data_IF_679282182651
#
_entry.id   IF_679282182651
#
_cell.length_a   1.000
_cell.length_b   1.000
_cell.length_c   1.000
_cell.angle_alpha   90.00
_cell.angle_beta   90.00
_cell.angle_gamma   90.00
#
_symmetry.space_group_name_H-M   'P 1'
#
loop_
_entity.id
_entity.type
_entity.pdbx_description
1 polymer ?
#
# COMPACT_ATOMS: atom_id res chain seq x y z
N UNK A 1 -24.64 -22.72 28.47
CA UNK A 1 -24.02 -21.69 28.28
C UNK A 1 -23.94 -21.09 26.67
N UNK A 2 -24.78 -19.73 26.75
CA UNK A 2 -24.90 -19.37 25.42
C UNK A 2 -23.73 -18.24 25.21
N UNK A 3 -22.65 -18.01 23.95
CA UNK A 3 -22.09 -17.64 23.32
C UNK A 3 -23.01 -16.31 23.43
N UNK A 4 -22.05 -15.42 23.92
CA UNK A 4 -22.43 -13.83 23.52
C UNK A 4 -22.51 -13.45 21.95
N UNK A 5 -23.07 -11.86 21.45
CA UNK A 5 -22.51 -11.79 20.22
C UNK A 5 -21.88 -11.53 19.46
N UNK A 6 -20.75 -11.93 18.88
CA UNK A 6 -19.57 -11.44 18.50
C UNK A 6 -20.04 -10.15 17.97
N UNK A 7 -19.34 -8.98 18.77
CA UNK A 7 -19.52 -7.21 18.25
C UNK A 7 -18.43 -7.25 17.81
N UNK A 8 -18.01 -7.03 16.09
CA UNK A 8 -17.18 -6.22 15.06
C UNK A 8 -17.34 -5.07 14.77
N UNK A 9 -16.30 -4.42 15.45
CA UNK A 9 -16.31 -2.72 15.14
C UNK A 9 -15.22 -2.52 13.66
N UNK A 10 -16.21 -1.39 13.00
CA UNK A 10 -14.84 -1.46 11.58
C UNK A 10 -15.14 -0.02 11.34
N UNK A 11 -14.05 0.74 10.50
CA UNK A 11 -14.39 1.98 9.56
C UNK A 11 -13.54 1.73 8.48
N UNK A 12 -13.89 2.15 7.34
CA UNK A 12 -13.77 1.90 6.39
C UNK A 12 -13.06 3.30 5.44
N UNK A 13 -11.85 3.58 5.03
CA UNK A 13 -11.59 4.76 4.51
C UNK A 13 -11.52 4.32 2.98
N UNK A 14 -12.58 4.73 2.65
CA UNK A 14 -12.58 4.75 0.79
C UNK A 14 -12.43 5.98 0.49
N UNK A 15 -11.37 6.34 -0.28
CA UNK A 15 -11.28 7.46 -1.32
C UNK A 15 -12.06 7.44 -2.30
N UNK A 16 -12.95 8.53 -2.08
CA UNK A 16 -14.14 8.36 -3.18
C UNK A 16 -13.77 8.60 -4.93
N UNK A 17 -13.25 7.94 -5.81
CA UNK A 17 -13.05 8.61 -7.28
C UNK A 17 -14.48 8.67 -7.81
N UNK A 18 -14.53 9.82 -8.17
CA UNK A 18 -15.83 10.49 -8.69
C UNK A 18 -16.82 9.83 -10.50
N UNK A 19 -17.30 8.62 -9.89
CA UNK A 19 -17.93 8.43 -11.67
C UNK A 19 -19.24 9.09 -11.89
N UNK A 20 -18.52 9.86 -13.32
CA UNK A 20 -19.47 10.65 -14.25
C UNK A 20 -20.52 9.54 -14.35
N UNK A 21 -21.66 10.02 -14.01
CA UNK A 21 -22.79 8.95 -14.26
C UNK A 21 -23.33 9.28 -15.67
N UNK A 22 -22.92 8.19 -16.63
CA UNK A 22 -23.36 7.31 -17.74
C UNK A 22 -25.01 6.75 -17.22
N UNK A 23 -25.96 6.70 -17.77
CA UNK A 23 -27.35 5.79 -17.85
C UNK A 23 -27.08 4.75 -19.25
N UNK A 24 -27.20 3.62 -18.31
CA UNK A 24 -27.37 2.67 -19.58
C UNK A 24 -28.14 1.83 -18.81
N UNK A 25 -29.68 0.99 -19.87
CA UNK A 25 -30.56 0.37 -19.61
C UNK A 25 -30.11 -1.20 -19.51
N UNK A 26 -30.69 -1.47 -18.58
CA UNK A 26 -30.47 -3.08 -18.34
C UNK A 26 -31.38 -4.11 -19.01
N UNK A 27 -31.15 -4.79 -20.63
CA UNK A 27 -31.87 -5.83 -20.50
C UNK A 27 -31.76 -7.05 -20.05
N UNK A 28 -32.76 -8.24 -19.92
CA UNK A 28 -32.82 -9.06 -18.75
C UNK A 28 -32.13 -10.65 -19.73
N UNK A 29 -30.76 -10.23 -19.01
CA UNK A 29 -30.02 -11.67 -19.16
C UNK A 29 -29.16 -12.16 -18.05
N UNK A 30 -30.04 -13.68 -17.48
CA UNK A 30 -29.56 -14.03 -16.53
C UNK A 30 -28.32 -15.12 -16.60
N UNK A 31 -26.72 -14.69 -16.18
CA UNK A 31 -26.05 -15.44 -16.09
C UNK A 31 -25.68 -15.45 -14.27
N UNK A 32 -25.75 -16.94 -14.45
CA UNK A 32 -25.69 -17.75 -13.18
C UNK A 32 -24.40 -17.30 -12.53
N UNK A 33 -24.03 -16.68 -11.67
CA UNK A 33 -22.58 -16.65 -10.85
C UNK A 33 -22.82 -18.00 -9.70
N UNK A 34 -21.36 -18.61 -10.12
CA UNK A 34 -21.36 -19.86 -9.63
C UNK A 34 -21.42 -19.34 -8.16
N UNK A 35 -21.34 -19.71 -7.26
CA UNK A 35 -21.00 -19.34 -5.43
C UNK A 35 -19.91 -19.80 -5.35
N UNK A 36 -18.63 -20.08 -5.94
CA UNK A 36 -17.69 -21.38 -5.80
C UNK A 36 -16.02 -20.57 -5.80
N UNK A 37 -15.94 -19.48 -6.62
CA UNK A 37 -15.05 -19.19 -6.80
C UNK A 37 -14.50 -17.75 -5.66
N UNK A 38 -13.40 -18.12 -4.76
CA UNK A 38 -13.13 -17.39 -3.81
C UNK A 38 -12.52 -16.39 -4.69
N UNK A 39 -12.99 -15.12 -4.07
CA UNK A 39 -12.39 -14.13 -4.45
C UNK A 39 -11.01 -14.07 -4.02
N UNK A 40 -10.18 -14.15 -5.04
CA UNK A 40 -8.39 -14.21 -4.99
C UNK A 40 -8.07 -12.98 -4.02
N UNK A 41 -7.45 -13.55 -2.74
CA UNK A 41 -6.33 -12.09 -2.13
C UNK A 41 -6.16 -11.57 -3.21
N UNK A 42 -6.43 -9.96 -3.06
CA UNK A 42 -6.02 -8.94 -4.44
C UNK A 42 -4.60 -8.54 -4.65
N UNK A 43 -3.82 -9.69 -4.09
CA UNK A 43 -2.11 -9.58 -4.67
C UNK A 43 -1.99 -10.10 -6.08
N UNK A 44 -1.44 -9.17 -6.93
CA UNK A 44 -0.94 -9.86 -7.97
C UNK A 44 0.30 -10.55 -7.60
N UNK A 45 0.21 -12.20 -7.72
CA UNK A 45 1.27 -12.83 -6.98
C UNK A 45 3.07 -12.42 -7.46
N UNK A 46 3.44 -11.90 -6.47
CA UNK A 46 5.14 -12.45 -5.70
C UNK A 46 5.87 -11.56 -5.52
N UNK A 47 6.64 -12.23 -4.11
CA UNK A 47 6.48 -13.48 -3.64
C UNK A 47 6.54 -13.37 -1.99
N UNK A 48 5.94 -14.26 -1.23
CA UNK A 48 5.91 -14.72 0.10
C UNK A 48 6.65 -16.15 -0.26
N UNK A 49 7.07 -16.29 0.91
CA UNK A 49 8.14 -17.65 0.90
C UNK A 49 7.38 -18.98 0.54
N UNK A 50 6.15 -18.85 0.62
CA UNK A 50 5.00 -20.06 -0.11
C UNK A 50 5.13 -20.05 -1.90
N UNK A 51 5.47 -18.69 -2.14
CA UNK A 51 5.42 -18.36 -3.39
C UNK A 51 6.77 -18.40 -4.33
N UNK A 52 8.29 -18.63 -3.41
CA UNK A 52 9.30 -19.35 -4.13
C UNK A 52 8.97 -20.87 -4.60
N UNK A 53 8.21 -21.49 -4.29
CA UNK A 53 7.47 -22.87 -4.43
C UNK A 53 6.75 -22.33 -5.49
N UNK A 54 5.83 -21.73 -5.72
CA UNK A 54 4.54 -21.20 -6.53
C UNK A 54 5.04 -20.54 -7.74
N UNK A 55 6.64 -19.88 -7.64
CA UNK A 55 7.42 -19.45 -8.36
C UNK A 55 8.39 -20.02 -9.71
N UNK A 56 8.25 -21.78 -8.87
CA UNK A 56 8.87 -22.76 -9.40
C UNK A 56 7.58 -23.74 -10.27
N UNK A 57 6.41 -23.33 -9.69
CA UNK A 57 4.97 -23.37 -10.55
C UNK A 57 4.80 -23.37 -11.28
N UNK A 58 5.12 -21.43 -11.74
CA UNK A 58 4.67 -20.65 -12.92
C UNK A 58 5.57 -20.89 -13.32
N UNK A 59 7.19 -21.39 -13.20
CA UNK A 59 8.42 -20.97 -14.09
C UNK A 59 8.35 -23.17 -15.03
N UNK A 60 7.04 -23.54 -14.43
CA UNK A 60 6.59 -24.68 -15.15
C UNK A 60 5.64 -24.73 -15.92
N UNK A 61 5.59 -23.63 -16.75
CA UNK A 61 5.05 -22.88 -17.80
C UNK A 61 5.63 -23.93 -19.42
N UNK A 62 5.39 -24.53 -20.37
CA UNK A 62 6.25 -25.05 -21.26
C UNK A 62 6.84 -24.36 -22.01
N UNK A 63 6.80 -23.03 -21.95
CA UNK A 63 7.68 -22.12 -23.02
C UNK A 63 7.56 -20.62 -22.09
N UNK A 64 7.85 -19.72 -23.01
CA UNK A 64 8.34 -18.09 -22.51
C UNK A 64 6.92 -17.68 -22.88
N UNK A 65 6.50 -16.55 -21.54
CA UNK A 65 5.42 -16.12 -21.57
C UNK A 65 5.29 -14.36 -20.81
N UNK A 66 4.63 -13.52 -21.23
CA UNK A 66 4.51 -12.50 -20.94
C UNK A 66 3.81 -11.98 -19.63
N UNK A 67 5.00 -11.94 -18.12
CA UNK A 67 4.08 -11.99 -17.09
C UNK A 67 3.81 -10.85 -16.65
N UNK A 68 4.05 -9.14 -17.01
CA UNK A 68 3.97 -8.31 -16.31
C UNK A 68 4.31 -7.16 -17.48
N UNK A 69 4.02 -6.17 -17.36
CA UNK A 69 3.96 -4.60 -18.02
C UNK A 69 4.09 -3.30 -17.14
N UNK A 70 4.72 -2.57 -17.68
CA UNK A 70 4.92 -1.10 -17.32
C UNK A 70 4.98 -0.02 -18.27
N UNK A 71 3.57 0.22 -18.81
CA UNK A 71 3.19 0.92 -20.20
C UNK A 71 3.29 2.45 -20.00
N UNK A 72 2.85 2.90 -18.62
CA UNK A 72 2.53 4.35 -18.36
C UNK A 72 3.94 4.71 -16.89
N UNK A 73 5.37 4.93 -16.81
CA UNK A 73 5.80 5.55 -15.83
C UNK A 73 5.63 6.63 -15.94
N UNK A 74 6.21 7.31 -14.46
CA UNK A 74 5.80 8.67 -13.84
C UNK A 74 6.85 9.45 -14.60
N UNK A 75 7.79 9.00 -15.65
CA UNK A 75 8.25 10.18 -16.07
C UNK A 75 8.35 10.44 -17.02
N UNK A 76 8.30 11.82 -17.39
CA UNK A 76 8.50 13.03 -18.77
C UNK A 76 8.40 11.78 -20.43
N UNK A 77 7.30 11.88 -21.04
CA UNK A 77 6.96 11.25 -22.01
C UNK A 77 7.16 9.62 -21.76
N UNK A 78 6.68 9.69 -20.48
CA UNK A 78 6.73 7.79 -20.32
C UNK A 78 8.03 6.96 -20.98
N UNK A 79 8.89 7.74 -20.48
CA UNK A 79 10.73 7.35 -21.30
C UNK A 79 10.81 6.09 -20.18
N UNK A 80 11.68 5.06 -20.26
CA UNK A 80 11.78 3.87 -19.46
C UNK A 80 10.62 2.89 -19.71
N UNK A 81 9.17 2.70 -20.11
CA UNK A 81 8.84 1.58 -20.31
C UNK A 81 9.11 0.35 -20.63
N UNK A 82 8.66 -1.05 -19.65
CA UNK A 82 8.81 -2.16 -20.11
C UNK A 82 7.96 -2.60 -20.21
N UNK A 83 8.54 -4.46 -20.55
CA UNK A 83 7.75 -5.40 -20.00
C UNK A 83 8.36 -6.73 -19.46
N UNK A 84 7.87 -7.55 -18.60
CA UNK A 84 8.35 -8.66 -17.88
C UNK A 84 8.25 -9.58 -18.72
N UNK A 85 9.12 -10.50 -19.28
CA UNK A 85 8.98 -12.01 -19.89
C UNK A 85 9.28 -12.84 -18.67
N UNK A 86 8.83 -14.00 -18.81
CA UNK A 86 9.13 -14.88 -18.01
C UNK A 86 9.79 -15.89 -18.62
N UNK A 87 10.89 -16.41 -18.72
CA UNK A 87 11.74 -16.99 -19.97
C UNK A 87 12.34 -18.30 -18.77
N UNK A 88 11.39 -20.03 -18.56
CA UNK A 88 11.92 -21.22 -18.39
C UNK A 88 13.74 -21.69 -18.15
N UNK A 89 13.94 -21.72 -19.34
CA UNK A 89 15.34 -21.83 -19.67
C UNK A 89 15.58 -21.21 -20.61
N UNK A 90 17.07 -20.17 -20.95
CA UNK A 90 17.67 -19.96 -21.68
C UNK A 90 17.53 -20.29 -23.48
N UNK A 91 17.96 -21.90 -23.17
CA UNK A 91 18.03 -22.44 -24.64
C UNK A 91 16.13 -22.68 -25.22
N UNK A 92 14.95 -22.01 -24.59
CA UNK A 92 13.95 -21.99 -24.97
C UNK A 92 14.28 -20.58 -26.16
N UNK A 93 14.79 -19.60 -25.71
CA UNK A 93 15.25 -19.03 -27.08
C UNK A 93 16.17 -18.69 -27.70
N UNK A 94 17.41 -19.93 -27.75
CA UNK A 94 18.40 -20.28 -29.23
C UNK A 94 17.53 -20.64 -30.15
N UNK A 95 18.34 -20.30 -31.23
CA UNK A 95 18.08 -20.91 -32.65
C UNK A 95 16.68 -20.21 -33.42
N UNK A 96 15.70 -19.64 -32.67
CA UNK A 96 14.66 -18.69 -33.11
C UNK A 96 14.31 -17.34 -33.19
N UNK A 97 13.60 -17.29 -33.99
CA UNK A 97 13.64 -15.64 -33.77
C UNK A 97 12.56 -15.36 -32.95
N UNK A 98 12.77 -14.63 -31.73
CA UNK A 98 11.61 -14.16 -31.21
C UNK A 98 11.32 -12.50 -31.16
N UNK A 99 9.75 -12.28 -31.53
CA UNK A 99 9.25 -11.17 -31.75
C UNK A 99 8.20 -10.48 -30.19
N UNK A 100 7.99 -9.67 -30.36
CA UNK A 100 6.74 -9.24 -29.83
C UNK A 100 6.27 -8.18 -30.41
N UNK A 101 4.96 -8.23 -30.37
CA UNK A 101 3.84 -6.89 -31.33
C UNK A 101 3.20 -6.40 -30.85
N UNK A 102 2.71 -4.78 -30.86
CA UNK A 102 1.46 -4.39 -30.20
C UNK A 102 0.49 -4.60 -31.28
N UNK A 103 0.57 -4.68 -32.66
CA UNK A 103 -0.05 -4.85 -33.78
C UNK A 103 -0.14 -3.88 -34.80
N UNK A 104 0.53 -2.94 -34.01
CA UNK A 104 1.01 -1.80 -34.51
C UNK A 104 2.34 -1.61 -34.78
N UNK A 105 3.09 -1.69 -34.43
CA UNK A 105 4.86 -1.88 -34.49
C UNK A 105 4.99 -3.39 -34.28
N UNK A 106 6.97 -3.77 -34.17
CA UNK A 106 7.36 -5.31 -33.74
C UNK A 106 8.56 -4.91 -33.11
N UNK A 107 9.03 -5.41 -32.18
CA UNK A 107 10.44 -5.74 -31.82
C UNK A 107 11.36 -7.21 -31.57
N UNK A 108 12.13 -6.83 -31.85
CA UNK A 108 13.05 -8.34 -31.76
C UNK A 108 14.01 -8.61 -30.86
N UNK A 109 13.53 -9.80 -29.58
CA UNK A 109 14.37 -9.47 -28.57
C UNK A 109 15.77 -9.97 -28.63
N UNK A 110 17.01 -9.81 -28.10
CA UNK A 110 18.15 -9.72 -27.75
C UNK A 110 18.85 -11.48 -28.33
N UNK A 111 19.78 -11.44 -28.85
CA UNK A 111 20.25 -13.24 -29.37
C UNK A 111 20.74 -13.98 -27.75
N UNK A 112 21.22 -12.70 -26.86
CA UNK A 112 21.31 -13.27 -25.76
C UNK A 112 20.02 -12.79 -24.49
N UNK A 113 19.48 -13.48 -24.16
CA UNK A 113 18.39 -13.49 -22.80
C UNK A 113 18.21 -14.52 -21.64
N UNK A 114 18.88 -13.55 -20.74
CA UNK A 114 18.85 -15.04 -19.54
C UNK A 114 17.90 -15.97 -19.27
N UNK A 115 17.90 -16.73 -18.35
CA UNK A 115 16.80 -16.94 -17.85
C UNK A 115 15.70 -16.72 -16.57
N UNK A 116 14.64 -17.13 -16.26
CA UNK A 116 13.91 -16.09 -15.08
C UNK A 116 13.28 -15.02 -16.12
N UNK A 117 12.49 -14.10 -14.82
CA UNK A 117 11.85 -13.08 -15.51
C UNK A 117 13.03 -11.61 -15.60
N UNK A 118 13.07 -10.95 -17.06
CA UNK A 118 13.51 -9.86 -17.67
C UNK A 118 12.75 -9.16 -18.06
N UNK A 119 13.23 -7.91 -17.68
CA UNK A 119 12.72 -6.58 -18.24
C UNK A 119 13.10 -6.30 -19.81
N UNK A 120 12.44 -6.22 -20.83
CA UNK A 120 12.40 -5.59 -22.22
C UNK A 120 12.09 -4.45 -22.47
N UNK A 121 13.00 -3.49 -23.02
CA UNK A 121 12.61 -2.42 -23.00
C UNK A 121 13.31 -1.75 -24.40
N UNK A 122 12.37 -0.75 -25.04
CA UNK A 122 13.27 0.01 -26.08
C UNK A 122 14.44 1.00 -25.50
N UNK A 123 14.52 1.53 -23.79
CA UNK A 123 15.26 2.28 -23.37
C UNK A 123 15.71 1.62 -21.92
N UNK A 124 16.56 0.77 -22.47
CA UNK A 124 17.64 -0.64 -21.23
C UNK A 124 17.76 0.54 -20.14
N UNK A 125 18.29 1.33 -20.04
CA UNK A 125 19.00 2.88 -19.35
C UNK A 125 18.10 2.92 -18.30
N UNK A 126 16.82 3.63 -19.26
CA UNK A 126 15.78 4.27 -17.87
C UNK A 126 15.23 2.78 -17.50
N UNK A 127 14.96 2.36 -18.50
CA UNK A 127 14.13 0.99 -16.91
C UNK A 127 15.15 0.22 -16.51
N UNK A 128 15.92 0.11 -16.73
CA UNK A 128 16.90 -0.20 -15.75
C UNK A 128 17.26 0.37 -13.96
N UNK A 129 16.70 1.82 -14.11
CA UNK A 129 16.54 2.56 -12.86
C UNK A 129 14.88 2.53 -12.17
N UNK A 130 14.37 1.35 -12.70
CA UNK A 130 13.20 1.35 -12.44
C UNK A 130 12.94 0.48 -11.81
N UNK A 131 13.69 -0.83 -12.28
CA UNK A 131 13.41 -2.45 -11.83
C UNK A 131 14.66 -3.12 -11.70
N UNK A 132 14.42 -3.98 -10.18
CA UNK A 132 15.74 -4.86 -9.80
C UNK A 132 15.79 -6.29 -11.15
N UNK A 133 14.94 -6.38 -11.80
CA UNK A 133 14.73 -7.32 -13.19
C UNK A 133 16.27 -7.21 -13.72
N UNK A 134 17.11 -7.90 -14.41
CA UNK A 134 17.75 -8.38 -15.62
C UNK A 134 17.16 -7.52 -16.52
N UNK A 135 17.50 -6.35 -17.31
CA UNK A 135 17.03 -5.30 -18.40
C UNK A 135 17.75 -5.77 -19.84
N UNK A 136 16.83 -6.16 -20.91
CA UNK A 136 17.14 -6.14 -22.01
C UNK A 136 16.58 -5.62 -22.92
N UNK A 137 17.61 -5.05 -23.84
CA UNK A 137 17.32 -4.14 -24.87
C UNK A 137 16.70 -4.47 -26.31
N UNK A 138 15.30 -4.19 -26.61
CA UNK A 138 14.58 -4.72 -27.92
C UNK A 138 15.04 -3.57 -28.92
N UNK A 139 15.32 -4.65 -30.31
CA UNK A 139 15.50 -4.47 -31.32
C UNK A 139 14.45 -3.58 -32.17
N UNK A 140 13.85 -2.53 -32.67
CA UNK A 140 12.89 -2.22 -33.56
C UNK A 140 12.42 -0.98 -32.95
N UNK A 141 10.95 -1.22 -32.67
CA UNK A 141 9.67 -0.42 -32.17
C UNK A 141 8.52 -1.24 -31.33
N UNK A 142 8.39 -0.55 -30.25
CA UNK A 142 6.89 -0.87 -29.60
C UNK A 142 6.51 -0.30 -28.71
N UNK A 143 5.22 0.31 -28.91
CA UNK A 143 4.86 1.17 -28.24
C UNK A 143 4.24 1.43 -26.79
N UNK A 144 3.47 0.27 -26.70
CA UNK A 144 3.59 -0.50 -25.36
C UNK A 144 2.61 1.38 -24.85
N UNK A 145 1.09 1.28 -25.37
CA UNK A 145 0.33 2.21 -25.08
C UNK A 145 0.10 2.98 -23.93
N UNK A 146 0.16 4.01 -23.15
CA UNK A 146 -0.99 3.86 -21.95
C UNK A 146 -2.74 3.42 -21.99
N UNK A 147 -3.25 3.85 -23.40
CA UNK A 147 -4.32 3.84 -23.20
C UNK A 147 -4.56 2.74 -23.70
N UNK A 148 -3.61 1.18 -23.25
CA UNK A 148 -4.06 0.08 -23.63
C UNK A 148 -3.35 -0.29 -25.06
N UNK A 149 -3.33 -1.86 -24.94
CA UNK A 149 -2.64 -2.57 -26.40
C UNK A 149 -2.75 -3.74 -25.96
N UNK A 150 -2.20 -4.69 -27.38
CA UNK A 150 -2.20 -6.40 -27.00
C UNK A 150 -0.93 -6.81 -27.52
N UNK A 151 -0.38 -7.21 -26.97
CA UNK A 151 0.94 -7.58 -26.83
C UNK A 151 0.73 -9.36 -27.41
N UNK A 152 1.63 -9.49 -28.66
CA UNK A 152 1.22 -10.95 -28.87
C UNK A 152 2.98 -11.58 -29.15
N UNK A 153 3.38 -12.30 -28.00
CA UNK A 153 4.46 -12.91 -28.44
C UNK A 153 4.93 -13.94 -29.25
N UNK A 154 6.00 -13.72 -30.39
CA UNK A 154 5.84 -14.65 -31.31
C UNK A 154 7.72 -15.14 -31.05
N UNK A 155 7.51 -16.96 -31.56
CA UNK A 155 8.39 -17.68 -32.31
C UNK A 155 8.53 -17.91 -33.59
N UNK A 156 9.49 -17.29 -34.53
CA UNK A 156 9.21 -17.21 -35.86
C UNK A 156 8.29 -17.07 -36.76
N UNK A 157 7.42 -15.97 -36.05
CA UNK A 157 6.15 -15.46 -36.62
C UNK A 157 4.91 -16.58 -36.03
N UNK A 158 5.14 -17.46 -35.04
CA UNK A 158 4.19 -18.28 -34.77
C UNK A 158 4.00 -17.50 -33.09
N UNK A 159 2.43 -17.27 -33.13
CA UNK A 159 1.99 -16.82 -31.85
C UNK A 159 2.48 -17.63 -30.49
N UNK A 160 3.13 -17.77 -29.79
CA UNK A 160 3.27 -17.98 -28.23
C UNK A 160 2.69 -17.64 -27.21
N UNK A 161 2.07 -16.53 -26.66
CA UNK A 161 1.78 -16.01 -26.09
C UNK A 161 1.06 -14.56 -26.30
N UNK A 162 -0.04 -13.98 -25.37
CA UNK A 162 -0.56 -12.74 -25.54
C UNK A 162 -1.52 -12.45 -24.87
N UNK A 163 -1.17 -11.02 -24.34
CA UNK A 163 -1.86 -10.15 -23.18
C UNK A 163 -2.04 -8.82 -24.02
N UNK A 164 -3.58 -8.86 -23.14
CA UNK A 164 -4.42 -7.12 -23.83
C UNK A 164 -4.24 -6.33 -22.05
N UNK A 165 -4.36 -5.12 -22.36
CA UNK A 165 -4.58 -4.65 -21.32
C UNK A 165 -5.21 -3.26 -22.16
N UNK A 166 -6.76 -2.52 -21.20
CA UNK A 166 -6.76 -1.33 -21.80
C UNK A 166 -5.96 0.04 -21.07
N UNK A 167 -6.96 1.15 -19.93
CA UNK A 167 -5.97 1.92 -19.63
C UNK A 167 -4.88 1.42 -18.92
N UNK A 168 -3.73 2.16 -18.74
CA UNK A 168 -2.65 1.85 -17.99
C UNK A 168 -3.20 2.78 -17.04
N UNK A 169 -2.52 2.58 -15.42
CA UNK A 169 -2.77 3.60 -14.54
C UNK A 169 -1.67 4.23 -14.31
N UNK A 170 -0.97 5.09 -14.75
CA UNK A 170 0.48 5.93 -14.21
C UNK A 170 1.17 5.82 -13.06
N UNK A 171 2.21 4.90 -13.11
CA UNK A 171 3.09 4.41 -12.15
C UNK A 171 2.95 2.79 -11.55
N UNK A 172 1.95 2.38 -11.85
CA UNK A 172 1.52 0.69 -11.71
C UNK A 172 1.88 0.03 -12.63
N UNK A 173 2.03 -1.34 -12.25
CA UNK A 173 2.44 -2.28 -13.04
C UNK A 173 1.26 -3.23 -13.11
N UNK A 174 1.44 -3.58 -14.22
CA UNK A 174 0.42 -4.89 -14.63
C UNK A 174 1.08 -5.82 -14.20
N UNK A 175 0.14 -7.00 -13.58
CA UNK A 175 0.62 -8.32 -13.25
C UNK A 175 -0.57 -9.62 -13.93
N UNK A 176 0.13 -10.45 -14.64
CA UNK A 176 -0.43 -10.96 -15.24
C UNK A 176 -0.94 -12.10 -14.28
N UNK A 177 -2.67 -12.09 -14.48
CA UNK A 177 -3.57 -12.92 -13.16
C UNK A 177 -3.41 -14.47 -13.77
N UNK A 178 -4.07 -15.46 -13.06
CA UNK A 178 -4.66 -16.67 -13.85
C UNK A 178 -5.73 -16.74 -14.11
N UNK A 179 -5.09 -16.51 -16.04
CA UNK A 179 -6.39 -16.34 -16.58
C UNK A 179 -6.25 -15.45 -18.26
N UNK A 180 -7.47 -15.27 -18.45
CA UNK A 180 -7.02 -14.25 -19.25
C UNK A 180 -7.35 -12.94 -18.81
N UNK A 181 -5.77 -12.03 -18.75
CA UNK A 181 -6.02 -10.63 -18.47
C UNK A 181 -4.68 -10.54 -16.94
N UNK A 182 -4.82 -9.53 -16.50
CA UNK A 182 -4.17 -9.07 -15.41
C UNK A 182 -4.45 -8.17 -14.46
N UNK A 183 -3.79 -7.89 -13.69
CA UNK A 183 -3.83 -6.93 -12.77
C UNK A 183 -3.04 -5.57 -12.76
N UNK A 184 -3.56 -4.38 -11.71
CA UNK A 184 -2.52 -3.31 -11.62
C UNK A 184 -2.32 -3.20 -10.25
N UNK A 185 -1.25 -3.05 -10.08
CA UNK A 185 -0.78 -2.44 -8.31
C UNK A 185 0.18 -1.85 -8.63
N UNK A 186 0.72 -1.17 -7.94
CA UNK A 186 1.66 0.58 -7.74
C UNK A 186 3.06 -0.43 -7.34
N UNK A 187 3.74 0.06 -8.32
CA UNK A 187 5.06 -0.58 -8.46
C UNK A 187 5.69 0.33 -7.57
N UNK A 188 6.06 -0.90 -6.48
CA UNK A 188 6.86 -1.45 -5.23
C UNK A 188 5.90 -1.01 -4.24
N UNK A 189 4.82 -1.23 -4.42
CA UNK A 189 4.10 -1.40 -3.02
C UNK A 189 3.80 -2.60 -2.78
N UNK A 190 4.03 -2.84 -0.86
CA UNK A 190 3.58 -3.97 -0.57
C UNK A 190 2.77 -5.01 -1.14
N UNK A 191 2.76 -6.46 -0.29
CA UNK A 191 1.45 -7.20 -0.69
C UNK A 191 1.66 -8.23 0.36
N UNK A 192 1.15 -7.54 1.31
CA UNK A 192 1.21 -8.32 2.47
C UNK A 192 -0.05 -8.94 2.99
N UNK A 193 -0.08 -10.61 2.99
CA UNK A 193 -1.17 -11.67 3.60
C UNK A 193 -1.94 -11.13 4.78
N UNK A 194 -3.14 -11.12 4.91
CA UNK A 194 -3.41 -11.07 6.51
C UNK A 194 -3.06 -11.56 7.59
N UNK A 195 -1.89 -10.90 8.45
CA UNK A 195 -1.50 -11.31 9.68
C UNK A 195 -2.90 -11.44 10.71
N UNK A 196 -2.81 -12.55 11.16
CA UNK A 196 -3.63 -12.90 12.63
C UNK A 196 -3.29 -13.67 13.61
N UNK A 197 -3.58 -12.86 14.58
CA UNK A 197 -3.49 -13.22 16.05
C UNK A 197 -3.94 -13.86 16.87
N UNK A 198 -4.11 -14.96 17.75
CA UNK A 198 -5.21 -15.36 18.02
C UNK A 198 -4.83 -15.64 19.91
N UNK A 199 -6.15 -15.14 20.70
CA UNK A 199 -5.93 -14.65 22.13
C UNK A 199 -5.11 -13.89 22.44
N UNK A 200 -5.49 -12.50 22.02
CA UNK A 200 -4.63 -11.41 23.18
C UNK A 200 -5.94 -10.59 23.68
N UNK A 201 -5.12 -9.48 24.00
CA UNK A 201 -5.81 -8.70 24.74
C UNK A 201 -5.66 -6.82 24.33
N UNK A 202 -7.12 -6.01 23.82
CA UNK A 202 -7.09 -5.08 23.21
C UNK A 202 -7.18 -4.23 23.89
N UNK A 203 -6.81 -2.22 24.33
CA UNK A 203 -7.45 -1.53 24.65
C UNK A 203 -8.35 -0.80 23.91
N UNK A 204 -9.39 -0.77 23.43
CA UNK A 204 -10.30 0.22 23.08
C UNK A 204 -10.30 1.39 23.80
N UNK A 205 -10.55 2.61 22.89
CA UNK A 205 -10.91 3.88 23.43
C UNK A 205 -11.13 5.08 22.49
N UNK A 206 -12.35 5.96 23.15
CA UNK A 206 -12.86 7.14 21.88
C UNK A 206 -12.26 8.43 22.11
N UNK A 207 -11.78 9.46 21.22
CA UNK A 207 -11.23 10.57 21.57
C UNK A 207 -12.32 11.89 21.40
N UNK A 208 -12.17 12.84 22.09
CA UNK A 208 -11.41 13.12 22.99
C UNK A 208 -10.84 12.67 24.66
N UNK A 209 -12.27 11.38 25.12
CA UNK A 209 -11.94 11.21 26.08
C UNK A 209 -11.20 10.27 26.87
N UNK A 210 -10.21 10.03 26.10
CA UNK A 210 -8.76 9.14 26.19
C UNK A 210 -7.77 9.47 25.90
N UNK A 211 -7.49 10.78 25.18
CA UNK A 211 -6.08 11.22 25.44
C UNK A 211 -5.07 10.89 25.71
N UNK A 212 -5.20 10.64 27.25
CA UNK A 212 -4.43 10.48 27.88
C UNK A 212 -3.42 9.05 27.55
N UNK A 213 -4.47 7.90 27.32
CA UNK A 213 -4.04 6.38 27.16
C UNK A 213 -2.90 6.51 25.94
N UNK A 214 -3.40 7.16 25.15
CA UNK A 214 -1.96 7.49 24.02
C UNK A 214 -0.96 8.06 24.53
N UNK A 215 -1.18 9.06 24.73
CA UNK A 215 0.20 9.37 25.55
C UNK A 215 0.69 8.97 26.41
N UNK A 216 0.24 7.49 27.63
CA UNK A 216 1.00 6.94 28.30
C UNK A 216 1.88 5.41 27.53
N UNK A 217 0.66 4.87 26.68
CA UNK A 217 1.45 4.12 25.70
C UNK A 217 2.40 4.28 25.23
N UNK A 218 2.86 5.65 24.58
CA UNK A 218 4.37 6.71 24.12
C UNK A 218 4.79 6.51 25.62
N UNK A 219 4.82 6.90 26.48
CA UNK A 219 5.48 7.65 27.51
C UNK A 219 6.29 5.85 28.26
N UNK A 220 5.23 4.69 28.23
CA UNK A 220 5.66 3.52 28.09
C UNK A 220 6.41 2.80 27.50
N UNK A 221 7.65 3.49 26.37
CA UNK A 221 8.15 2.65 25.23
C UNK A 221 9.41 2.63 25.95
N UNK A 222 10.05 1.30 25.68
CA UNK A 222 11.37 0.48 26.18
C UNK A 222 12.29 0.77 25.05
N UNK A 223 11.97 0.05 24.32
CA UNK A 223 13.13 -0.07 23.18
C UNK A 223 12.65 1.18 22.06
N UNK A 224 11.62 1.08 21.31
CA UNK A 224 11.39 1.61 20.04
C UNK A 224 10.52 2.00 20.15
N UNK A 225 9.50 3.63 19.35
CA UNK A 225 8.60 4.09 18.40
C UNK A 225 8.77 4.35 17.41
N UNK A 226 7.64 3.30 16.42
CA UNK A 226 7.54 4.12 14.70
C UNK A 226 6.29 4.28 14.89
N UNK A 227 5.98 5.86 14.69
CA UNK A 227 4.83 6.74 14.45
C UNK A 227 4.62 6.67 12.87
N UNK A 228 3.46 6.48 12.38
CA UNK A 228 2.74 6.82 11.05
C UNK A 228 1.77 7.85 11.21
N UNK A 229 1.58 8.96 10.10
CA UNK A 229 0.68 9.49 10.64
C UNK A 229 0.46 10.31 8.85
N UNK A 230 -0.70 10.89 8.74
CA UNK A 230 -1.03 11.50 7.97
C UNK A 230 -0.86 12.99 7.70
N UNK A 231 -1.10 13.70 9.37
CA UNK A 231 -0.74 15.42 9.84
C UNK A 231 0.13 15.19 11.36
N UNK A 232 1.00 15.38 11.45
CA UNK A 232 1.62 15.87 12.32
C UNK A 232 2.01 17.02 12.91
N UNK A 233 1.24 17.61 13.85
CA UNK A 233 1.22 19.21 14.61
C UNK A 233 1.09 18.31 16.07
N UNK A 234 0.67 17.85 16.65
CA UNK A 234 0.35 17.73 17.88
C UNK A 234 1.71 17.71 19.18
N UNK A 235 1.76 19.12 19.92
CA UNK A 235 2.88 19.50 20.89
C UNK A 235 2.97 17.86 21.73
N UNK A 236 1.78 17.50 21.96
CA UNK A 236 2.01 16.39 23.64
C UNK A 236 2.84 14.96 23.20
N UNK A 237 1.93 14.65 21.75
CA UNK A 237 2.84 13.77 20.77
C UNK A 237 4.13 14.23 20.95
N UNK A 238 4.88 15.27 20.79
CA UNK A 238 6.22 15.92 20.20
C UNK A 238 7.32 15.79 21.08
N UNK A 239 6.64 16.31 22.48
CA UNK A 239 7.33 16.00 23.59
C UNK A 239 7.67 14.63 24.23
N UNK A 240 6.06 13.58 24.41
CA UNK A 240 6.68 12.11 24.57
C UNK A 240 7.64 11.76 23.90
N UNK A 241 7.72 11.83 22.46
CA UNK A 241 8.42 11.16 21.64
C UNK A 241 9.75 11.89 21.97
N UNK A 242 9.99 13.09 22.26
CA UNK A 242 11.46 13.89 22.85
C UNK A 242 12.09 12.63 24.16
N UNK A 243 10.93 12.84 25.21
CA UNK A 243 10.96 12.42 26.58
C UNK A 243 11.31 10.58 26.47
N UNK A 244 10.99 10.27 24.95
CA UNK A 244 11.40 8.82 24.79
C UNK A 244 12.88 8.86 24.38
N UNK A 245 13.18 9.74 23.71
CA UNK A 245 14.76 9.66 23.04
C UNK A 245 15.65 9.88 23.92
N UNK A 246 15.22 10.80 25.19
CA UNK A 246 16.27 11.30 26.04
C UNK A 246 16.38 9.98 27.09
N UNK A 247 15.39 9.32 27.04
CA UNK A 247 15.58 7.66 27.88
C UNK A 247 16.64 6.94 26.99
N UNK A 248 16.40 7.15 25.90
CA UNK A 248 17.38 6.39 24.46
C UNK A 248 16.33 5.14 23.89
N UNK A 249 15.22 5.22 23.88
CA UNK A 249 14.70 4.78 23.17
C UNK A 249 14.33 5.18 21.48
N UNK A 250 14.70 4.15 20.61
CA UNK A 250 14.42 4.60 18.77
C UNK A 250 13.18 5.09 18.43
N UNK A 251 13.40 6.49 18.06
CA UNK A 251 11.79 6.90 17.67
C UNK A 251 11.88 7.15 16.05
N UNK A 252 11.19 6.82 15.20
CA UNK A 252 10.91 7.28 13.72
C UNK A 252 9.89 7.17 13.47
N UNK A 253 9.80 8.49 12.66
CA UNK A 253 8.33 8.52 12.55
C UNK A 253 7.95 8.99 11.16
N UNK A 254 7.06 8.60 10.11
CA UNK A 254 6.46 8.62 9.08
C UNK A 254 5.37 9.68 8.62
N UNK A 255 5.75 10.51 7.76
CA UNK A 255 4.23 11.33 7.17
C UNK A 255 4.26 11.11 6.02
N UNK A 256 2.96 11.71 5.68
CA UNK A 256 2.14 12.27 3.97
C UNK A 256 3.16 13.22 3.96
N UNK A 257 3.99 13.88 2.99
CA UNK A 257 4.37 14.80 2.01
C UNK A 257 3.19 15.63 1.46
N UNK A 258 2.36 15.21 1.23
CA UNK A 258 1.07 16.02 0.42
C UNK A 258 -0.12 15.66 1.02
N UNK A 259 -0.89 15.91 2.01
CA UNK A 259 -2.27 15.55 2.52
C UNK A 259 -3.16 16.51 1.45
N UNK A 260 -4.39 16.61 1.44
CA UNK A 260 -5.22 17.25 0.00
C UNK A 260 -5.20 18.55 0.79
N UNK A 261 -5.17 19.07 2.38
CA UNK A 261 -5.07 20.51 2.54
C UNK A 261 -3.59 20.99 2.35
N UNK A 262 -3.02 20.84 2.17
CA UNK A 262 -1.45 20.42 2.41
C UNK A 262 -0.92 20.15 3.65
N UNK A 263 0.54 20.15 3.83
CA UNK A 263 1.22 20.13 5.32
C UNK A 263 0.91 21.50 5.83
N UNK A 264 0.46 21.34 7.28
CA UNK A 264 -0.09 22.22 8.12
C UNK A 264 1.63 22.91 8.80
N UNK A 265 1.57 24.26 8.52
CA UNK A 265 3.07 25.23 8.82
C UNK A 265 3.17 24.77 10.67
N UNK A 266 2.43 24.62 11.54
CA UNK A 266 2.94 23.61 12.88
C UNK A 266 3.72 22.55 12.29
N UNK A 267 3.43 21.95 11.91
CA UNK A 267 4.24 20.16 11.39
C UNK A 267 5.66 20.69 11.16
N UNK A 268 6.08 22.00 10.23
CA UNK A 268 7.61 22.03 10.37
C UNK A 268 8.42 22.47 11.60
N UNK A 269 8.45 23.42 12.41
CA UNK A 269 9.18 23.34 13.39
C UNK A 269 8.90 21.93 14.15
N UNK A 270 7.75 21.15 14.33
CA UNK A 270 8.06 20.28 15.38
C UNK A 270 8.80 18.98 14.82
N UNK A 271 8.61 18.76 13.01
CA UNK A 271 9.30 17.74 12.77
C UNK A 271 11.01 17.77 12.69
N UNK A 272 10.81 19.53 12.53
CA UNK A 272 12.81 19.83 12.26
C UNK A 272 13.47 19.19 13.64
N UNK A 273 13.07 19.71 15.24
CA UNK A 273 13.10 19.51 16.60
C UNK A 273 13.41 18.07 16.55
N UNK A 274 12.55 16.88 16.26
CA UNK A 274 12.93 15.58 16.47
C UNK A 274 13.75 15.06 15.65
N UNK A 275 13.92 15.72 14.07
CA UNK A 275 14.89 15.22 13.40
C UNK A 275 16.47 16.05 14.08
N UNK A 276 16.52 16.75 14.75
CA UNK A 276 17.59 17.68 14.92
C UNK A 276 17.94 16.66 16.46
N UNK A 277 17.21 16.74 17.17
CA UNK A 277 17.23 15.53 18.37
C UNK A 277 17.48 14.19 18.09
N UNK A 278 17.71 13.63 16.82
CA UNK A 278 18.11 12.46 16.65
C UNK A 278 17.27 11.14 16.18
N UNK A 279 15.59 11.47 15.72
CA UNK A 279 14.70 10.87 15.70
C UNK A 279 14.95 10.40 13.63
N UNK A 280 14.25 9.52 13.91
CA UNK A 280 14.61 9.67 12.11
C UNK A 280 13.21 9.54 11.26
N UNK A 281 13.04 10.65 10.57
CA UNK A 281 12.06 11.25 10.09
C UNK A 281 12.01 11.35 8.92
N UNK A 282 10.91 10.51 8.31
CA UNK A 282 10.58 10.69 6.81
C UNK A 282 9.34 10.60 5.92
N UNK A 283 9.60 11.07 5.08
CA UNK A 283 8.29 11.69 4.15
C UNK A 283 7.86 10.69 3.13
N UNK A 284 6.51 10.27 3.14
CA UNK A 284 6.32 9.46 1.82
C UNK A 284 5.64 10.48 0.96
N UNK A 285 5.57 10.31 0.05
CA UNK A 285 5.15 11.22 -1.52
C UNK A 285 5.74 11.76 -2.36
N UNK A 286 5.58 12.54 -3.47
CA UNK A 286 6.20 13.42 -4.58
C UNK A 286 5.86 12.72 -5.51
N UNK A 287 6.86 12.76 -6.51
CA UNK A 287 6.73 12.28 -7.38
C UNK A 287 6.38 10.91 -7.84
N UNK A 288 5.68 10.26 -8.90
CA UNK A 288 5.28 9.23 -8.89
C UNK A 288 4.84 8.13 -7.66
N UNK A 289 4.13 8.47 -7.09
CA UNK A 289 3.87 7.96 -5.68
C UNK A 289 3.78 6.83 -5.97
N UNK A 290 3.98 5.71 -4.79
CA UNK A 290 3.21 4.49 -5.10
C UNK A 290 1.68 4.30 -4.22
N UNK A 291 1.51 5.06 -3.75
CA UNK A 291 -0.34 5.13 -2.90
C UNK A 291 -0.44 6.97 -2.80
N UNK A 292 -1.87 7.09 -3.69
CA UNK A 292 -2.56 8.20 -3.88
C UNK A 292 -2.19 9.01 -2.06
N UNK A 293 -2.54 8.28 -1.20
CA UNK A 293 -2.07 8.97 -0.12
C UNK A 293 -1.60 7.94 1.05
N UNK A 294 -0.34 8.45 1.88
CA UNK A 294 -0.26 7.56 3.09
C UNK A 294 -0.76 8.19 4.23
N UNK A 295 -1.96 7.53 4.42
CA UNK A 295 -3.09 7.69 4.91
C UNK A 295 -3.02 7.08 6.43
N UNK A 296 -2.22 6.32 6.78
CA UNK A 296 -2.27 5.54 7.95
C UNK A 296 -2.30 6.65 9.79
N UNK A 297 -2.59 6.03 10.60
CA UNK A 297 -2.83 6.71 11.85
C UNK A 297 -2.19 5.46 12.65
N UNK A 298 -1.20 5.31 13.09
CA UNK A 298 -0.38 4.30 14.11
C UNK A 298 0.62 4.58 14.58
N UNK A 299 0.77 3.52 15.80
CA UNK A 299 1.98 3.71 16.27
C UNK A 299 2.71 2.44 16.67
N UNK A 300 3.99 1.76 16.35
CA UNK A 300 4.09 0.47 16.64
C UNK A 300 5.13 1.03 18.62
N UNK A 301 4.69 0.87 19.44
CA UNK A 301 5.16 1.15 20.82
C UNK A 301 6.13 -0.30 20.90
N UNK A 302 7.34 -0.82 20.98
CA UNK A 302 7.70 -1.83 21.70
C UNK A 302 7.06 -2.92 20.77
N UNK A 303 6.20 -3.93 21.65
CA UNK A 303 5.49 -5.07 21.06
C UNK A 303 3.56 -4.72 21.13
N UNK A 304 3.66 -3.29 21.28
CA UNK A 304 2.49 -2.90 21.23
C UNK A 304 1.68 -2.49 20.00
N UNK A 305 0.78 -2.37 19.20
CA UNK A 305 0.08 -1.74 17.60
C UNK A 305 -1.12 -0.46 18.57
N UNK A 306 -0.78 0.70 18.49
CA UNK A 306 -1.68 1.45 18.56
C UNK A 306 -2.15 1.94 17.05
N UNK A 307 -3.84 1.71 16.82
CA UNK A 307 -4.28 2.13 15.86
C UNK A 307 -5.57 3.39 16.15
N UNK A 308 -5.19 4.38 15.20
CA UNK A 308 -6.42 5.24 15.66
C UNK A 308 -7.18 6.34 14.37
N UNK A 309 -8.07 6.49 14.36
CA UNK A 309 -8.66 7.07 13.26
C UNK A 309 -8.51 8.69 13.07
N UNK A 310 -7.80 9.03 14.17
CA UNK A 310 -7.94 10.58 13.90
C UNK A 310 -6.20 10.79 14.23
N UNK A 311 -5.89 11.84 12.94
CA UNK A 311 -4.16 12.34 12.61
C UNK A 311 -4.01 12.91 13.98
N UNK A 312 -2.33 12.68 14.22
CA UNK A 312 -1.78 14.29 15.39
C UNK A 312 -1.80 15.07 15.18
N UNK A 313 -2.96 15.75 15.75
CA UNK A 313 -2.95 17.25 15.56
C UNK A 313 -3.90 17.11 16.86
N UNK A 314 -4.01 18.68 17.67
CA UNK A 314 -5.03 19.01 18.59
C UNK A 314 -6.20 18.96 18.15
N UNK A 315 -6.72 18.76 17.02
CA UNK A 315 -8.15 18.53 16.49
C UNK A 315 -8.40 17.32 16.61
N UNK A 316 -7.43 16.24 16.31
CA UNK A 316 -7.67 14.97 16.41
C UNK A 316 -7.54 14.20 17.86
N UNK A 317 -6.50 14.50 18.41
CA UNK A 317 -5.84 13.59 19.85
C UNK A 317 -6.50 14.73 21.07
N UNK A 318 -6.06 15.64 21.30
CA UNK A 318 -6.77 17.02 22.16
C UNK A 318 -8.09 17.42 21.74
N UNK A 319 -8.96 16.44 20.84
CA UNK A 319 -10.13 16.51 21.20
C UNK A 319 -10.91 18.09 20.51
N UNK A 320 -10.46 19.09 20.13
CA UNK A 320 -10.12 20.66 19.58
C UNK A 320 -11.30 20.52 18.21
N UNK A 321 -11.71 19.85 17.91
CA UNK A 321 -12.52 19.54 16.58
C UNK A 321 -12.85 18.28 15.74
N UNK A 322 -12.13 16.91 16.32
CA UNK A 322 -12.69 15.58 16.33
C UNK A 322 -13.42 14.65 16.97
N UNK A 323 -14.05 13.60 16.64
CA UNK A 323 -14.40 12.60 17.40
C UNK A 323 -14.13 11.36 16.80
N UNK A 324 -12.96 10.58 16.85
CA UNK A 324 -13.03 9.16 16.84
C UNK A 324 -12.37 8.35 17.46
N UNK A 325 -12.01 7.31 17.13
CA UNK A 325 -11.79 6.06 17.68
C UNK A 325 -10.12 5.35 17.90
N UNK A 326 -9.64 4.53 18.66
CA UNK A 326 -8.47 3.81 18.42
C UNK A 326 -8.41 2.38 19.35
N UNK A 327 -7.72 1.59 19.33
CA UNK A 327 -7.42 0.45 19.81
C UNK A 327 -5.80 0.23 19.56
N UNK A 328 -5.48 -0.01 20.84
CA UNK A 328 -4.17 -0.51 21.41
C UNK A 328 -3.86 -2.31 21.45
N UNK A 329 -3.76 -2.93 20.65
CA UNK A 329 -3.50 -4.22 20.96
C UNK A 329 -2.46 -4.67 21.01
N UNK A 330 -2.18 -5.27 22.35
CA UNK A 330 -1.01 -5.95 23.13
C UNK A 330 -0.83 -7.24 22.14
N UNK A 331 0.08 -7.30 21.32
CA UNK A 331 0.22 -8.45 20.24
C UNK A 331 1.23 -8.55 19.94
N UNK A 332 2.41 -8.97 19.99
CA UNK A 332 4.23 -8.92 19.54
C UNK A 332 3.61 -9.12 17.67
N UNK A 333 3.32 -10.09 17.76
CA UNK A 333 2.62 -10.90 15.80
C UNK A 333 2.46 -9.76 15.28
N UNK A 334 1.16 -8.65 15.71
CA UNK A 334 0.48 -7.82 14.91
C UNK A 334 1.80 -6.66 15.21
N UNK A 335 2.17 -6.14 16.47
CA UNK A 335 3.38 -5.33 16.28
C UNK A 335 4.08 -5.32 15.54
N UNK A 336 5.07 -6.72 15.39
CA UNK A 336 5.97 -7.03 14.46
C UNK A 336 5.40 -6.77 12.69
N UNK A 337 4.26 -7.52 12.75
CA UNK A 337 3.87 -7.21 11.10
C UNK A 337 4.18 -5.77 10.84
N UNK A 338 3.59 -4.72 11.83
CA UNK A 338 2.80 -3.21 11.50
C UNK A 338 4.30 -2.36 11.36
N UNK A 339 5.58 -2.96 12.34
CA UNK A 339 6.62 -2.51 12.09
C UNK A 339 7.16 -3.18 10.93
N UNK A 340 6.90 -4.16 10.35
CA UNK A 340 7.49 -4.48 9.17
C UNK A 340 6.66 -3.50 7.70
N UNK A 341 5.99 -3.46 8.08
CA UNK A 341 4.53 -1.99 6.62
C UNK A 341 5.29 -1.15 7.20
N UNK A 342 5.66 -0.56 8.14
CA UNK A 342 6.25 0.42 8.56
C UNK A 342 7.38 0.83 7.97
N UNK A 343 8.44 0.03 7.78
CA UNK A 343 9.96 -0.59 7.27
C UNK A 343 9.70 -0.17 6.26
N UNK A 344 8.97 -1.22 5.52
CA UNK A 344 8.90 -0.96 3.56
C UNK A 344 7.90 0.36 3.47
N UNK A 345 6.90 0.81 3.88
CA UNK A 345 6.77 2.40 3.56
C UNK A 345 8.16 2.93 3.94
N UNK A 346 8.40 3.43 4.88
CA UNK A 346 9.74 4.13 4.85
C UNK A 346 10.55 4.13 4.09
N UNK A 347 10.78 2.94 3.49
CA UNK A 347 12.38 2.10 2.66
C UNK A 347 11.76 2.24 1.21
N UNK A 348 10.36 3.06 0.84
CA UNK A 348 10.08 3.32 -0.58
C UNK A 348 10.89 4.25 -1.43
N UNK A 349 10.66 3.59 -2.32
CA UNK A 349 11.06 4.86 -3.62
C UNK A 349 10.68 6.06 -3.88
N UNK A 350 9.47 6.10 -2.70
CA UNK A 350 8.52 8.17 -3.47
C UNK A 350 8.45 8.06 -1.63
N UNK A 351 9.63 7.84 -1.02
CA UNK A 351 9.91 8.37 0.48
C UNK A 351 11.22 8.99 0.87
N UNK A 352 11.11 10.28 1.05
CA UNK A 352 12.46 11.37 0.96
C UNK A 352 12.63 11.58 2.31
N UNK A 353 13.87 12.05 3.18
CA UNK A 353 14.09 12.62 4.08
C UNK A 353 14.01 13.64 4.37
N UNK A 354 13.32 13.67 5.87
CA UNK A 354 13.16 15.25 6.45
C UNK A 354 14.02 16.64 5.73
N UNK A 355 15.16 16.51 5.63
CA UNK A 355 15.99 17.35 5.42
C UNK A 355 16.47 17.45 3.36
N UNK A 356 15.63 16.55 2.95
CA UNK A 356 15.65 16.06 1.45
C UNK A 356 14.11 17.12 0.72
N UNK A 357 13.27 16.98 1.75
CA UNK A 357 11.26 16.98 1.48
C UNK A 357 11.34 18.64 1.99
N UNK A 358 11.94 19.13 3.29
CA UNK A 358 11.83 20.30 3.18
C UNK A 358 12.65 21.93 2.61
N UNK A 359 13.03 21.08 1.63
CA UNK A 359 13.97 22.26 1.07
C UNK A 359 13.06 22.64 -0.03
N UNK A 360 11.85 22.31 -0.39
CA UNK A 360 10.80 22.15 -1.37
C UNK A 360 9.77 22.58 -0.98
N UNK A 361 9.14 21.95 0.51
CA UNK A 361 7.94 22.06 0.58
C UNK A 361 7.54 23.47 0.72
N UNK A 362 5.90 23.23 0.76
CA UNK A 362 5.45 24.51 1.13
C UNK A 362 4.45 23.75 2.30
N UNK A 363 4.69 24.82 3.15
CA UNK A 363 3.45 24.67 4.43
C UNK A 363 2.29 26.04 4.40
N UNK A 364 0.71 25.29 4.86
CA UNK A 364 -0.04 26.02 4.35
C UNK A 364 -0.57 26.26 6.37
N UNK A 365 -1.05 27.88 6.28
CA UNK A 365 -1.87 27.60 7.50
C UNK A 365 -2.99 26.64 7.84
N UNK A 366 -2.98 26.40 8.96
CA UNK A 366 -4.08 25.38 9.35
C UNK A 366 -5.42 26.12 10.15
N UNK A 367 -6.81 25.73 10.01
CA UNK A 367 -7.58 26.33 11.21
C UNK A 367 -6.80 26.07 12.78
N UNK A 368 -7.07 27.27 13.41
CA UNK A 368 -6.79 27.03 14.83
C UNK A 368 -7.77 26.32 15.70
N UNK A 369 -7.12 24.89 16.66
CA UNK A 369 -8.42 24.09 17.35
C UNK A 369 -9.18 25.29 17.81
N UNK A 370 -10.70 24.33 17.81
CA UNK A 370 -11.67 24.30 18.86
C UNK A 370 -11.82 24.06 20.12
N UNK A 371 -12.55 24.81 20.93
CA UNK A 371 -12.91 24.12 22.10
C UNK A 371 -13.51 22.79 22.31
N UNK A 372 -12.28 21.95 23.40
CA UNK A 372 -12.69 20.48 22.91
C UNK A 372 -13.84 19.85 23.19
N UNK A 373 -14.84 19.33 23.08
CA UNK A 373 -16.13 18.83 22.60
C UNK A 373 -16.35 17.19 23.50
N UNK A 374 -15.02 16.97 24.96
CA UNK A 374 -15.82 15.39 25.42
C UNK A 374 -16.79 14.86 26.01
N UNK A 375 -16.76 13.63 25.79
CA UNK A 375 -18.05 13.08 27.07
C UNK A 375 -16.91 12.53 27.86
N UNK A 376 -17.38 11.55 28.89
CA UNK A 376 -16.82 10.78 29.99
C UNK A 376 -16.67 9.41 29.66
N UNK A 377 -16.25 8.70 28.36
CA UNK A 377 -16.25 7.59 28.15
C UNK A 377 -14.35 7.51 28.43
N UNK A 378 -14.43 6.32 29.18
CA UNK A 378 -12.70 5.48 29.69
C UNK A 378 -12.53 4.61 29.10
N UNK A 379 -11.42 3.98 28.65
CA UNK A 379 -11.20 3.07 27.77
C UNK A 379 -11.48 1.98 28.40
N UNK A 380 -11.54 1.15 27.78
CA UNK A 380 -12.01 -0.06 28.19
C UNK A 380 -10.65 -1.37 27.30
N UNK A 381 -10.39 -2.34 28.44
CA UNK A 381 -9.66 -3.68 27.70
C UNK A 381 -10.60 -4.38 27.78
N UNK A 382 -10.12 -5.30 26.53
CA UNK A 382 -10.78 -6.94 25.87
C UNK A 382 -9.90 -7.73 26.27
N UNK A 383 -10.23 -9.19 26.49
CA UNK A 383 -9.62 -10.46 26.05
C UNK A 383 -10.34 -10.65 24.65
N UNK A 384 -9.64 -10.66 23.31
CA UNK A 384 -9.67 -11.19 21.96
C UNK A 384 -9.45 -12.24 21.56
N UNK A 385 -10.45 -13.13 20.87
CA UNK A 385 -10.43 -14.39 20.69
C UNK A 385 -9.42 -14.51 19.53
N UNK A 386 -8.96 -13.41 18.72
CA UNK A 386 -8.25 -13.18 17.74
C UNK A 386 -8.46 -11.70 16.99
N UNK A 387 -7.29 -11.11 16.66
CA UNK A 387 -7.09 -10.19 15.86
C UNK A 387 -6.69 -9.85 14.75
N UNK A 388 -7.11 -9.42 13.39
CA UNK A 388 -6.48 -9.17 11.90
C UNK A 388 -5.90 -7.62 12.24
N UNK A 389 -4.11 -7.86 11.16
CA UNK A 389 -4.17 -6.66 10.28
C UNK A 389 -4.31 -6.41 9.41
N UNK A 390 -5.10 -5.31 8.80
CA UNK A 390 -5.60 -5.19 7.50
C UNK A 390 -5.07 -3.75 6.88
N UNK A 391 -4.52 -4.16 5.29
CA UNK A 391 -3.74 -3.33 5.07
C UNK A 391 -4.79 -2.96 3.66
N UNK A 392 -4.38 -1.74 3.28
CA UNK A 392 -5.01 -1.05 2.03
C UNK A 392 -3.54 -0.77 1.45
N UNK A 393 -3.70 -1.32 0.13
CA UNK A 393 -4.43 -2.03 -1.03
C UNK A 393 -4.46 -3.36 -0.56
N UNK A 394 -3.22 -3.40 -0.25
CA UNK A 394 -2.58 -5.49 -0.04
C UNK A 394 -4.15 -6.33 0.42
N UNK A 395 -4.90 -6.29 1.68
CA UNK A 395 -5.36 -7.64 2.05
C UNK A 395 -6.98 -7.03 2.71
N UNK A 396 -7.03 -5.67 3.03
CA UNK A 396 -8.02 -5.15 3.34
C UNK A 396 -9.48 -5.38 2.88
N UNK A 397 -9.57 -5.12 1.34
CA UNK A 397 -11.22 -5.39 0.63
C UNK A 397 -11.27 -6.82 0.75
N UNK A 398 -10.88 -7.85 0.61
CA UNK A 398 -11.36 -9.07 0.26
C UNK A 398 -12.10 -9.42 2.15
N UNK A 399 -11.09 -9.24 2.71
CA UNK A 399 -11.48 -9.17 4.39
C UNK A 399 -12.54 -8.40 4.65
N UNK A 400 -12.73 -7.06 4.10
CA UNK A 400 -13.76 -6.22 4.51
C UNK A 400 -14.96 -6.78 3.74
N UNK A 401 -14.99 -7.26 2.69
CA UNK A 401 -16.41 -7.88 1.82
C UNK A 401 -16.74 -9.07 2.89
N UNK A 402 -15.78 -9.82 2.95
CA UNK A 402 -16.44 -11.70 3.60
C UNK A 402 -16.85 -11.19 4.76
N UNK A 403 -16.54 -10.58 5.97
CA UNK A 403 -16.87 -9.71 6.85
C UNK A 403 -18.37 -8.93 6.82
N UNK A 404 -18.76 -8.30 6.04
CA UNK A 404 -19.89 -7.37 5.41
C UNK A 404 -20.88 -8.50 5.30
N UNK A 405 -20.30 -9.46 4.61
CA UNK A 405 -21.26 -10.66 4.05
C UNK A 405 -21.75 -11.37 4.96
N UNK A 406 -20.84 -11.30 5.96
CA UNK A 406 -21.01 -12.89 7.24
C UNK A 406 -21.83 -12.09 8.17
N UNK A 407 -22.54 -10.58 8.16
CA UNK A 407 -22.97 -10.20 9.35
C UNK A 407 -24.43 -10.68 9.53
N UNK A 408 -24.79 -10.97 10.48
CA UNK A 408 -25.99 -11.52 10.86
C UNK A 408 -27.11 -10.83 10.92
N UNK A 409 -27.10 -9.76 11.75
CA UNK A 409 -28.05 -8.98 12.72
C UNK A 409 -27.70 -7.44 12.23
N UNK A 410 -26.71 -6.96 12.56
CA UNK A 410 -26.65 -5.36 12.53
C UNK A 410 -25.03 -4.78 11.84
N UNK A 411 -25.32 -4.12 10.64
CA UNK A 411 -23.46 -3.36 10.66
C UNK A 411 -24.09 -1.97 10.24
N UNK A 412 -22.95 -1.82 11.53
CA UNK A 412 -23.31 -0.07 11.98
C UNK A 412 -21.63 0.46 10.96
N UNK A 413 -22.13 1.28 9.99
CA UNK A 413 -20.70 1.75 8.96
C UNK A 413 -21.01 3.57 9.26
N UNK A 414 -19.48 3.71 10.11
CA UNK A 414 -19.38 5.08 9.82
C UNK A 414 -18.52 5.68 8.85
N UNK A 415 -18.55 6.33 7.50
CA UNK A 415 -18.15 7.01 6.64
C UNK A 415 -17.31 8.58 7.07
N UNK A 416 -15.86 8.75 7.08
CA UNK A 416 -15.38 9.96 7.14
C UNK A 416 -15.45 10.44 5.45
N UNK A 417 -15.91 11.29 5.40
CA UNK A 417 -15.56 12.09 3.88
C UNK A 417 -13.60 12.99 4.98
N UNK A 418 -13.29 12.60 3.64
CA UNK A 418 -11.75 13.44 3.72
C UNK A 418 -11.45 14.36 2.77
#
# INVERSE_FOLDING_TARGET
MRAGPAVAVFVLLAVSVVAVSGVFAIGPGAATVDPAAEPADRCPTGPTEETRERVDELNASDGPRIAGLYPDPTTDGNVGKFLVLSVPDPSVLADHEWTITDGHTTATLPNETDAGRIALSMDPDRAGAMTDRPVAGLEGHLQLSADGDELALQRDGELVDRVAYEDATEGEFWYRAEGEGGEWWPRGATCRPVETAADGEATTFVLPDASDLLLDVLADADDRILLAGYTFTDEDVAEELHAAMDRGVSVSVLIEGGPVDGVPEPAEPLLADLADAGATVRVVGGEGDRYASHHPKYAVVDDRALVTTENWKPAGIGGAGSRGWGVVAEDPAIAADLATVFRADAAGRDTSTWADYRENATFVESDPPSDPIGGDRAPETHAVEETELLLAPDNAEGRLVKLIDSAEEELLVTCSHD
#
